data_IF_460327904584
#
_entry.id   IF_460327904584
#
_cell.length_a   1.000
_cell.length_b   1.000
_cell.length_c   1.000
_cell.angle_alpha   90.00
_cell.angle_beta   90.00
_cell.angle_gamma   90.00
#
_symmetry.space_group_name_H-M   'P 1'
#
loop_
_entity.id
_entity.type
_entity.pdbx_description
1 polymer ?
#
# COMPACT_ATOMS: atom_id res chain seq x y z
N UNK A 1 32.21 8.89 48.63
CA UNK A 1 32.27 8.17 47.39
C UNK A 1 30.89 8.42 46.41
N UNK A 2 31.42 8.97 45.53
CA UNK A 2 30.08 9.32 44.63
C UNK A 2 29.89 8.43 43.67
N UNK A 3 28.63 7.41 43.49
CA UNK A 3 28.13 7.17 42.31
C UNK A 3 27.91 7.54 41.34
N UNK A 4 28.28 7.67 40.22
CA UNK A 4 27.80 8.28 38.79
C UNK A 4 26.85 7.04 38.34
N UNK A 5 25.88 7.47 38.53
CA UNK A 5 24.55 7.10 37.67
C UNK A 5 25.04 7.08 36.56
N UNK A 6 25.61 6.38 35.17
CA UNK A 6 25.65 5.88 33.67
C UNK A 6 24.53 5.99 33.42
N UNK A 7 23.54 6.93 32.77
CA UNK A 7 22.30 6.78 32.24
C UNK A 7 22.50 6.54 30.55
N UNK A 8 22.46 5.02 30.40
CA UNK A 8 22.04 4.13 29.07
C UNK A 8 21.32 5.00 28.54
N UNK A 9 21.14 6.08 27.70
CA UNK A 9 20.35 6.41 26.83
C UNK A 9 19.89 5.74 26.04
N UNK A 10 19.16 4.44 25.79
CA UNK A 10 18.68 3.71 24.97
C UNK A 10 18.21 5.00 23.61
N UNK A 11 18.91 4.54 22.59
CA UNK A 11 18.34 5.19 21.28
C UNK A 11 17.44 4.46 21.07
N UNK A 12 16.00 5.57 21.57
CA UNK A 12 14.75 5.12 21.15
C UNK A 12 14.92 5.45 19.59
N UNK A 13 14.90 4.39 18.99
CA UNK A 13 14.57 4.15 17.10
C UNK A 13 13.03 4.83 17.23
N UNK A 14 13.23 6.21 16.74
CA UNK A 14 12.26 6.67 16.11
C UNK A 14 11.51 5.83 15.25
N UNK A 15 10.35 5.36 16.08
CA UNK A 15 9.63 4.79 15.20
C UNK A 15 8.68 5.30 13.89
N UNK A 16 9.20 4.73 12.38
CA UNK A 16 8.67 5.12 11.36
C UNK A 16 7.00 4.44 10.66
N UNK A 17 6.11 4.97 10.99
CA UNK A 17 5.14 4.09 10.37
C UNK A 17 4.83 4.35 9.11
N UNK A 18 5.87 4.94 8.11
CA UNK A 18 5.50 4.90 6.88
C UNK A 18 6.86 4.56 6.18
N UNK A 19 7.35 3.95 5.49
CA UNK A 19 8.94 3.43 4.94
C UNK A 19 8.77 3.56 3.79
N UNK A 20 7.60 3.99 2.78
CA UNK A 20 7.32 3.60 1.54
C UNK A 20 7.86 4.69 0.79
N UNK A 21 8.74 4.92 -0.37
CA UNK A 21 9.52 5.89 -1.06
C UNK A 21 8.61 6.68 -1.35
N UNK A 22 7.64 5.90 -2.25
CA UNK A 22 6.83 6.58 -2.85
C UNK A 22 5.39 7.83 -2.10
N UNK A 23 5.29 7.58 -0.96
CA UNK A 23 4.45 8.34 0.23
C UNK A 23 5.64 8.94 0.41
N UNK A 24 7.08 9.38 0.72
CA UNK A 24 7.66 10.22 1.23
C UNK A 24 7.31 12.06 1.30
N UNK A 25 6.22 12.62 0.04
CA UNK A 25 5.89 13.71 -0.52
C UNK A 25 4.81 14.09 1.01
N UNK A 26 3.88 13.49 1.25
CA UNK A 26 3.03 13.49 2.14
C UNK A 26 3.05 12.69 3.48
N UNK A 27 4.67 11.79 3.42
CA UNK A 27 5.06 11.16 5.06
C UNK A 27 6.46 11.37 4.95
N UNK A 28 6.93 12.89 4.73
CA UNK A 28 8.48 12.36 4.72
C UNK A 28 9.32 11.89 5.64
N UNK A 29 8.84 12.01 6.96
CA UNK A 29 9.51 11.34 8.56
C UNK A 29 8.63 10.11 8.80
N UNK A 30 7.74 9.33 7.89
CA UNK A 30 6.71 8.35 8.21
C UNK A 30 5.60 9.12 8.59
N UNK A 31 5.39 10.25 8.94
CA UNK A 31 4.27 10.88 9.66
C UNK A 31 3.35 11.85 8.72
N UNK A 32 2.36 11.71 8.88
CA UNK A 32 1.24 12.18 7.47
C UNK A 32 1.60 14.11 8.01
N UNK A 33 1.88 14.51 7.20
CA UNK A 33 2.08 15.86 7.30
C UNK A 33 0.38 16.60 6.84
N UNK A 34 -0.08 17.68 7.75
CA UNK A 34 -1.01 18.45 7.24
C UNK A 34 -0.58 19.71 6.40
N UNK A 35 -1.27 19.69 5.28
CA UNK A 35 -1.19 20.12 4.42
C UNK A 35 -2.17 21.34 4.60
N UNK A 36 -1.20 22.73 4.04
CA UNK A 36 -1.97 24.27 3.67
C UNK A 36 -3.80 23.80 3.66
N UNK A 37 -3.99 23.73 2.48
CA UNK A 37 -5.40 23.44 2.46
C UNK A 37 -6.60 22.98 3.48
N UNK A 38 -5.79 22.66 5.01
CA UNK A 38 -6.44 22.21 6.22
C UNK A 38 -6.02 23.17 7.19
N UNK A 39 -6.53 24.24 7.15
CA UNK A 39 -5.82 25.41 7.98
C UNK A 39 -6.07 25.28 9.58
N UNK A 40 -6.83 24.40 10.00
CA UNK A 40 -7.08 24.17 11.60
C UNK A 40 -5.94 22.91 12.00
N UNK A 41 -4.92 23.33 12.71
CA UNK A 41 -4.06 22.30 13.31
C UNK A 41 -4.55 21.65 14.30
N UNK A 42 -5.81 22.47 15.13
CA UNK A 42 -6.10 21.42 15.98
C UNK A 42 -6.93 20.38 15.59
N UNK A 43 -8.00 20.35 14.40
CA UNK A 43 -8.76 20.34 13.66
C UNK A 43 -7.84 18.74 12.85
N UNK A 44 -7.09 19.09 12.64
CA UNK A 44 -6.39 17.73 11.92
C UNK A 44 -6.01 16.91 12.73
N UNK A 45 -5.17 17.42 14.09
CA UNK A 45 -4.36 16.57 15.17
C UNK A 45 -5.80 16.40 15.60
N UNK A 46 -6.94 16.35 16.12
CA UNK A 46 -8.14 15.92 16.13
C UNK A 46 -8.76 14.43 15.55
N UNK A 47 -8.70 14.82 13.84
CA UNK A 47 -9.42 13.91 13.27
C UNK A 47 -8.77 12.74 12.28
N UNK A 48 -7.14 13.74 12.45
CA UNK A 48 -6.26 12.61 12.00
C UNK A 48 -5.60 11.55 12.69
N UNK A 49 -4.84 12.03 13.87
CA UNK A 49 -4.02 11.47 15.16
C UNK A 49 -4.50 11.30 16.15
N UNK A 50 -5.33 12.01 16.84
CA UNK A 50 -5.98 11.06 17.93
C UNK A 50 -8.18 11.33 18.33
N UNK A 51 -8.00 11.11 17.16
CA UNK A 51 -9.45 10.50 17.27
C UNK A 51 -10.23 9.74 17.78
N UNK A 52 -11.32 9.82 18.94
CA UNK A 52 -11.77 8.89 19.40
C UNK A 52 -12.80 7.52 18.66
N UNK A 53 -13.72 8.49 17.80
CA UNK A 53 -14.29 7.01 17.22
C UNK A 53 -13.26 6.39 16.01
N UNK A 54 -11.61 7.14 15.74
CA UNK A 54 -10.72 6.40 15.29
C UNK A 54 -9.54 6.31 16.18
N UNK A 55 -9.39 4.84 17.33
CA UNK A 55 -8.41 4.96 17.95
C UNK A 55 -7.45 4.04 17.79
N UNK A 56 -6.32 4.80 16.39
CA UNK A 56 -5.07 4.86 15.74
C UNK A 56 -5.07 6.11 15.20
N UNK A 57 -3.84 6.29 14.83
CA UNK A 57 -3.66 7.34 13.62
C UNK A 57 -3.77 7.28 12.43
N UNK A 58 -3.99 8.25 11.44
CA UNK A 58 -4.06 8.20 10.19
C UNK A 58 -3.13 7.22 9.42
N UNK A 59 -1.83 7.14 10.11
CA UNK A 59 -1.10 6.19 9.30
C UNK A 59 -0.72 5.09 9.05
N UNK A 60 -1.38 4.64 9.96
CA UNK A 60 -1.75 3.33 10.63
C UNK A 60 -3.00 2.38 9.66
N UNK A 61 -4.29 3.45 9.32
CA UNK A 61 -5.17 3.43 8.66
C UNK A 61 -5.05 1.92 7.28
N UNK A 62 -6.08 1.02 7.26
CA UNK A 62 -5.92 0.04 5.60
C UNK A 62 -5.70 0.93 4.36
N UNK A 63 -6.50 2.39 4.48
CA UNK A 63 -5.63 3.45 3.23
C UNK A 63 -4.52 3.09 2.95
N UNK A 64 -3.65 3.70 4.05
CA UNK A 64 -2.28 3.90 4.18
C UNK A 64 -1.81 2.61 3.93
N UNK A 65 -1.91 1.46 4.71
CA UNK A 65 -1.40 0.29 4.26
C UNK A 65 -1.48 -0.37 3.51
N UNK A 66 -2.54 0.24 2.52
CA UNK A 66 -2.90 -0.60 1.19
C UNK A 66 -2.05 -0.32 0.57
N UNK A 67 -1.90 1.35 0.26
CA UNK A 67 -0.78 1.98 -0.75
C UNK A 67 0.52 1.67 -0.45
N UNK A 68 0.98 1.88 0.78
CA UNK A 68 2.27 1.23 0.98
C UNK A 68 2.45 0.23 0.52
N UNK A 69 1.45 -0.58 0.57
CA UNK A 69 1.93 -2.28 -0.20
C UNK A 69 2.17 -2.48 -1.37
N UNK A 70 0.83 -1.60 -1.76
CA UNK A 70 1.33 -1.24 -3.57
C UNK A 70 2.13 -0.76 -4.19
N UNK A 71 2.94 0.37 -3.30
CA UNK A 71 3.79 0.91 -4.04
C UNK A 71 4.82 0.19 -3.53
N UNK A 72 5.27 -0.63 -2.26
CA UNK A 72 5.89 -1.81 -2.59
C UNK A 72 6.52 -2.36 -3.22
N UNK A 73 5.50 -3.24 -3.65
CA UNK A 73 5.23 -3.42 -5.38
C UNK A 73 5.48 -3.45 -6.19
N UNK A 74 5.36 -1.71 -6.58
CA UNK A 74 5.89 -0.83 -7.61
C UNK A 74 7.03 -0.48 -7.41
N UNK A 75 8.16 -0.26 -6.34
CA UNK A 75 9.23 -0.37 -6.14
C UNK A 75 9.92 -1.38 -7.06
N UNK A 76 9.39 -3.05 -6.27
CA UNK A 76 10.21 -4.00 -7.04
C UNK A 76 9.88 -4.44 -8.29
N UNK A 77 8.81 -3.74 -9.55
CA UNK A 77 8.66 -3.64 -10.94
C UNK A 77 9.58 -2.39 -11.60
N UNK A 78 9.54 -1.13 -11.13
CA UNK A 78 10.72 -0.38 -11.16
C UNK A 78 11.96 -0.99 -11.21
N UNK A 79 12.73 -1.68 -10.04
CA UNK A 79 13.88 -2.37 -10.29
C UNK A 79 13.92 -3.21 -11.36
N UNK A 80 12.64 -3.95 -11.76
CA UNK A 80 12.87 -4.81 -13.13
C UNK A 80 12.89 -4.32 -13.92
N UNK A 81 12.05 -3.22 -14.36
CA UNK A 81 11.97 -2.58 -15.34
C UNK A 81 13.87 -2.06 -15.58
N UNK A 82 14.49 -1.64 -14.41
CA UNK A 82 15.43 -0.85 -14.86
C UNK A 82 16.62 -2.16 -15.63
N UNK A 83 15.93 -2.98 -14.61
CA UNK A 83 16.74 -4.32 -15.59
C UNK A 83 16.65 -4.73 -16.41
N UNK A 84 15.60 -4.72 -16.54
CA UNK A 84 15.47 -4.89 -18.57
C UNK A 84 15.82 -4.35 -19.36
N UNK A 85 16.12 -2.51 -18.79
CA UNK A 85 16.38 -1.44 -19.76
C UNK A 85 18.59 -2.43 -19.72
N UNK A 86 19.20 -2.22 -18.48
CA UNK A 86 20.33 -2.46 -18.32
C UNK A 86 21.16 -4.01 -19.78
N UNK A 87 20.12 -4.90 -19.44
CA UNK A 87 19.81 -6.25 -20.75
C UNK A 87 20.06 -5.64 -21.81
N UNK A 88 19.06 -4.84 -22.39
CA UNK A 88 18.88 -4.22 -23.52
C UNK A 88 19.95 -3.52 -23.82
N UNK A 89 20.68 -2.57 -23.23
CA UNK A 89 21.70 -2.08 -23.38
C UNK A 89 23.08 -2.91 -24.25
N UNK A 90 22.91 -3.95 -23.12
CA UNK A 90 24.38 -5.14 -23.33
C UNK A 90 23.72 -6.37 -24.48
N UNK A 91 22.30 -5.96 -24.96
CA UNK A 91 21.64 -7.10 -25.85
C UNK A 91 21.50 -8.55 -25.07
N UNK A 92 21.46 -8.35 -23.71
CA UNK A 92 21.11 -9.84 -23.04
C UNK A 92 19.74 -10.40 -22.95
N UNK A 93 18.83 -9.64 -23.05
CA UNK A 93 17.60 -9.87 -22.81
C UNK A 93 17.19 -11.71 -23.26
N UNK A 94 16.96 -11.49 -22.13
CA UNK A 94 15.96 -13.07 -21.96
C UNK A 94 14.50 -13.12 -22.28
N UNK A 95 14.00 -13.78 -22.80
CA UNK A 95 12.54 -14.66 -22.84
C UNK A 95 11.89 -14.32 -20.99
N UNK A 96 12.71 -15.28 -20.40
CA UNK A 96 12.39 -15.44 -18.79
C UNK A 96 12.53 -13.92 -17.82
N UNK A 97 13.34 -13.17 -18.38
CA UNK A 97 13.20 -11.78 -18.17
C UNK A 97 12.26 -11.13 -18.36
N UNK A 98 11.59 -11.20 -19.58
CA UNK A 98 10.10 -10.31 -19.77
C UNK A 98 9.36 -11.11 -19.45
N UNK A 99 9.33 -12.28 -19.38
CA UNK A 99 7.82 -13.73 -19.08
C UNK A 99 7.51 -12.87 -17.10
N UNK A 100 9.12 -12.82 -16.70
CA UNK A 100 9.20 -12.31 -15.11
C UNK A 100 8.16 -11.12 -14.66
N UNK A 101 9.07 -10.13 -15.52
CA UNK A 101 8.53 -8.53 -16.14
C UNK A 101 6.81 -8.73 -15.64
N UNK A 102 6.36 -9.09 -17.16
CA UNK A 102 5.18 -9.05 -17.09
C UNK A 102 4.32 -9.82 -15.72
N UNK A 103 4.43 -11.08 -15.55
CA UNK A 103 3.73 -11.38 -14.10
C UNK A 103 3.54 -10.53 -12.99
N UNK A 104 4.74 -9.86 -12.95
CA UNK A 104 5.18 -8.98 -11.49
C UNK A 104 4.29 -7.76 -11.92
N UNK A 105 4.19 -7.28 -13.07
CA UNK A 105 3.72 -5.67 -13.05
C UNK A 105 2.26 -6.37 -13.10
N UNK A 106 1.58 -7.35 -13.99
CA UNK A 106 0.32 -7.69 -13.86
C UNK A 106 -0.12 -7.89 -12.23
N UNK A 107 0.97 -8.82 -11.66
CA UNK A 107 0.19 -8.95 -9.64
C UNK A 107 0.23 -6.72 -9.31
N UNK A 108 1.36 -6.33 -9.43
CA UNK A 108 1.34 -4.85 -9.27
C UNK A 108 -0.21 -4.07 -9.66
N UNK A 109 -0.25 -4.47 -10.93
CA UNK A 109 -1.36 -3.39 -11.74
C UNK A 109 -2.54 -4.44 -11.07
N UNK A 110 -2.94 -5.24 -11.47
CA UNK A 110 -4.25 -5.37 -10.43
C UNK A 110 -4.37 -5.43 -8.63
N UNK A 111 -3.31 -5.19 -8.45
CA UNK A 111 -3.28 -4.93 -6.28
C UNK A 111 -3.72 -3.50 -6.44
N UNK A 112 -3.66 -2.50 -7.39
CA UNK A 112 -3.72 -0.78 -7.61
C UNK A 112 -4.82 -0.72 -7.40
N UNK A 113 -5.40 -1.60 -8.41
CA UNK A 113 -6.48 -1.35 -9.34
C UNK A 113 -8.08 -1.92 -8.79
N UNK A 114 -7.36 -3.05 -7.63
CA UNK A 114 -8.34 -3.42 -6.46
C UNK A 114 -8.05 -2.36 -5.18
N UNK A 115 -7.12 -1.52 -5.06
CA UNK A 115 -7.00 -0.86 -3.30
C UNK A 115 -7.87 0.74 -4.33
N UNK A 116 -7.52 1.08 -5.76
CA UNK A 116 -8.25 2.32 -6.41
C UNK A 116 -9.37 2.46 -6.21
N UNK A 117 -9.97 1.40 -6.73
CA UNK A 117 -11.53 0.66 -6.89
C UNK A 117 -12.50 0.85 -5.58
N UNK A 118 -11.81 0.24 -4.50
CA UNK A 118 -12.44 0.02 -3.31
C UNK A 118 -12.23 1.28 -2.42
N UNK A 119 -11.41 2.31 -2.64
CA UNK A 119 -11.42 3.57 -2.02
C UNK A 119 -12.93 4.45 -2.83
N UNK A 120 -12.75 4.34 -4.22
CA UNK A 120 -13.82 5.14 -4.80
C UNK A 120 -14.85 4.56 -4.15
N UNK A 121 -15.41 2.79 -4.05
CA UNK A 121 -16.64 2.38 -3.69
C UNK A 121 -17.00 2.85 -2.07
N UNK A 122 -15.94 3.04 -1.72
CA UNK A 122 -15.67 3.38 -0.48
C UNK A 122 -16.22 5.10 0.10
N UNK A 123 -15.52 5.85 -0.84
CA UNK A 123 -16.11 7.66 -0.88
C UNK A 123 -17.60 7.61 -1.12
N UNK A 124 -18.22 6.91 -2.06
CA UNK A 124 -19.37 7.15 -2.54
C UNK A 124 -19.98 6.22 -1.42
N UNK A 125 -19.83 5.38 -0.69
CA UNK A 125 -20.87 4.75 0.13
C UNK A 125 -20.48 5.69 1.58
N UNK A 126 -19.40 5.86 2.14
CA UNK A 126 -19.24 7.07 3.24
C UNK A 126 -19.52 8.51 2.58
N UNK A 127 -20.06 8.82 1.51
CA UNK A 127 -20.68 10.26 1.44
C UNK A 127 -22.41 10.13 1.84
N UNK A 128 -23.01 8.82 0.89
CA UNK A 128 -24.10 8.68 1.24
C UNK A 128 -24.62 8.21 2.64
N UNK A 129 -23.71 7.44 4.08
CA UNK A 129 -24.10 7.22 5.02
C UNK A 129 -23.97 8.68 5.52
N UNK A 130 -22.91 9.15 5.53
CA UNK A 130 -23.03 10.74 6.68
C UNK A 130 -24.01 12.05 5.90
N UNK A 131 -24.41 11.73 4.29
CA UNK A 131 -25.27 12.30 4.12
C UNK A 131 -24.64 13.71 3.64
N UNK A 132 -23.68 13.97 2.99
CA UNK A 132 -22.33 15.10 2.87
C UNK A 132 -21.46 14.71 1.69
N UNK A 133 -21.19 15.67 0.97
CA UNK A 133 -20.06 15.30 -0.40
C UNK A 133 -18.76 15.61 0.25
N UNK A 134 -17.88 14.88 0.38
CA UNK A 134 -16.24 14.67 0.51
C UNK A 134 -15.83 15.76 -0.28
N UNK A 135 -15.30 17.02 0.39
CA UNK A 135 -14.44 18.06 0.00
C UNK A 135 -12.86 17.31 -0.18
N UNK A 136 -11.86 18.05 -1.62
CA UNK A 136 -11.07 18.48 -1.03
C UNK A 136 -10.58 19.57 -0.45
N UNK A 137 -9.57 19.16 0.90
CA UNK A 137 -9.30 20.46 2.14
C UNK A 137 -10.59 20.27 2.57
N UNK A 138 -10.42 21.29 3.94
CA UNK A 138 -11.02 21.89 4.44
C UNK A 138 -11.70 23.85 4.22
N UNK A 139 -12.89 23.65 3.53
CA UNK A 139 -13.39 25.17 2.77
C UNK A 139 -14.61 25.13 3.79
N UNK A 140 -14.48 26.39 4.62
CA UNK A 140 -16.08 27.21 5.18
C UNK A 140 -16.36 27.89 4.11
N UNK A 141 -15.45 29.00 3.41
CA UNK A 141 -15.97 30.36 2.71
C UNK A 141 -15.47 30.17 1.42
N UNK A 142 -15.52 29.81 0.39
CA UNK A 142 -15.08 29.68 -0.83
C UNK A 142 -16.17 29.54 -2.24
N UNK A 143 -16.78 30.38 -2.53
CA UNK A 143 -17.77 30.27 -3.91
C UNK A 143 -17.37 29.68 -5.04
N UNK A 144 -16.06 29.01 -4.99
CA UNK A 144 -15.55 28.53 -6.54
C UNK A 144 -14.83 27.49 -6.59
N UNK A 145 -15.58 26.22 -7.08
CA UNK A 145 -14.61 24.81 -7.36
C UNK A 145 -14.58 24.03 -6.53
N UNK A 146 -14.95 23.97 -5.50
CA UNK A 146 -15.04 22.77 -4.68
C UNK A 146 -14.90 21.43 -5.17
N UNK A 147 -13.74 20.83 -5.66
CA UNK A 147 -14.06 19.81 -6.26
C UNK A 147 -13.60 18.54 -5.22
N UNK A 148 -15.11 17.91 -6.13
CA UNK A 148 -15.70 16.32 -4.73
C UNK A 148 -14.05 15.54 -4.94
N UNK A 149 -14.28 14.89 -4.04
CA UNK A 149 -12.87 13.56 -3.82
C UNK A 149 -13.13 12.83 -4.99
N UNK A 150 -14.54 12.69 -5.07
CA UNK A 150 -14.96 11.29 -6.45
C UNK A 150 -14.59 12.17 -7.84
N UNK A 151 -14.92 13.44 -7.96
CA UNK A 151 -14.94 13.82 -9.48
C UNK A 151 -13.44 13.75 -9.38
N UNK A 152 -12.33 14.00 -8.71
CA UNK A 152 -10.85 13.67 -9.42
C UNK A 152 -10.77 12.06 -9.31
N UNK A 153 -11.08 10.65 -7.81
CA UNK A 153 -10.38 9.74 -7.32
C UNK A 153 -11.22 8.97 -9.16
N UNK A 154 -12.74 9.01 -8.96
CA UNK A 154 -13.40 7.81 -10.17
C UNK A 154 -12.31 8.45 -11.52
N UNK A 155 -12.24 9.10 -12.30
CA UNK A 155 -11.39 9.58 -13.53
C UNK A 155 -9.69 9.16 -13.53
N UNK A 156 -9.52 9.40 -12.23
CA UNK A 156 -7.58 8.88 -11.96
C UNK A 156 -7.90 7.52 -11.69
N UNK A 157 -8.84 6.93 -11.55
CA UNK A 157 -8.87 5.34 -11.17
C UNK A 157 -8.94 4.68 -12.55
N UNK A 158 -9.98 5.01 -13.33
CA UNK A 158 -10.10 4.82 -14.87
C UNK A 158 -9.28 5.23 -15.73
N UNK A 159 -8.17 6.10 -15.53
CA UNK A 159 -7.03 6.20 -16.52
C UNK A 159 -5.90 5.82 -15.70
N UNK A 160 -5.91 5.59 -14.75
CA UNK A 160 -4.48 4.75 -13.72
C UNK A 160 -4.64 3.12 -14.90
N UNK A 161 -5.93 2.66 -14.39
CA UNK A 161 -6.16 1.42 -14.74
C UNK A 161 -5.69 1.12 -15.99
N UNK A 162 -6.44 1.98 -17.13
CA UNK A 162 -5.93 2.04 -18.66
C UNK A 162 -4.76 2.20 -19.31
N UNK A 163 -4.32 3.05 -18.83
CA UNK A 163 -2.36 3.48 -18.90
C UNK A 163 -2.00 1.79 -18.22
N UNK A 164 -2.62 0.91 -17.10
CA UNK A 164 -1.78 -0.18 -16.94
C UNK A 164 -2.55 -1.42 -17.75
N UNK A 165 -3.05 -1.27 -18.68
CA UNK A 165 -3.85 -2.63 -19.45
C UNK A 165 -3.09 -2.02 -20.66
N UNK A 166 -2.98 -1.01 -20.84
CA UNK A 166 -2.01 -1.09 -22.13
C UNK A 166 -0.60 -1.28 -22.09
N UNK A 167 0.25 -1.32 -20.99
CA UNK A 167 1.56 -1.44 -20.63
C UNK A 167 1.70 -2.86 -20.41
N UNK A 168 0.46 -3.53 -19.79
CA UNK A 168 0.68 -4.82 -19.80
C UNK A 168 0.25 -5.98 -21.47
N UNK A 169 0.06 -4.97 -22.34
CA UNK A 169 -0.74 -5.24 -23.87
C UNK A 169 0.75 -5.58 -24.32
N UNK A 170 1.47 -4.26 -24.29
CA UNK A 170 2.88 -3.82 -24.38
C UNK A 170 4.39 -4.77 -24.16
N UNK A 171 3.94 -5.25 -22.76
CA UNK A 171 5.23 -5.85 -22.34
C UNK A 171 4.41 -7.49 -23.12
N UNK A 172 2.91 -8.12 -23.01
CA UNK A 172 2.64 -8.93 -23.60
C UNK A 172 2.93 -9.56 -24.99
N UNK A 173 3.16 -8.48 -25.84
CA UNK A 173 3.99 -8.46 -27.15
C UNK A 173 5.38 -8.76 -27.41
N UNK A 174 6.04 -8.55 -26.43
CA UNK A 174 7.08 -8.74 -25.68
C UNK A 174 7.95 -9.92 -25.44
N UNK A 175 6.68 -10.45 -24.65
CA UNK A 175 6.84 -11.65 -24.45
C UNK A 175 7.03 -12.90 -25.70
N UNK A 176 6.46 -12.19 -26.88
CA UNK A 176 5.89 -13.28 -27.60
C UNK A 176 7.03 -12.88 -28.42
N UNK A 177 7.64 -11.83 -28.91
CA UNK A 177 8.72 -11.02 -29.47
C UNK A 177 9.88 -10.67 -29.23
N UNK A 178 10.66 -11.15 -28.42
CA UNK A 178 11.96 -10.81 -27.18
C UNK A 178 12.56 -9.88 -27.83
N UNK A 179 13.16 -10.16 -29.26
CA UNK A 179 14.16 -9.50 -30.27
C UNK A 179 13.65 -8.35 -30.67
N UNK A 180 12.74 -7.98 -30.48
CA UNK A 180 11.91 -6.36 -30.90
C UNK A 180 12.42 -5.42 -29.43
N UNK A 181 12.55 -6.38 -28.37
CA UNK A 181 13.18 -5.40 -27.22
C UNK A 181 14.59 -4.70 -27.28
N UNK A 182 14.77 -3.28 -28.03
CA UNK A 182 15.49 -2.87 -27.74
C UNK A 182 15.81 -2.11 -26.70
N UNK A 183 16.98 -1.08 -26.67
CA UNK A 183 16.74 -0.22 -25.24
C UNK A 183 16.28 0.85 -25.14
N UNK A 184 15.86 1.90 -26.32
CA UNK A 184 14.97 2.75 -26.79
C UNK A 184 13.50 2.35 -26.23
N UNK A 185 13.40 1.20 -26.98
CA UNK A 185 12.15 0.59 -26.31
C UNK A 185 11.39 0.36 -24.63
N UNK A 186 12.78 0.03 -23.81
CA UNK A 186 13.29 0.12 -22.82
C UNK A 186 13.38 0.86 -22.29
N UNK A 187 13.73 1.88 -22.17
CA UNK A 187 13.77 3.26 -21.79
C UNK A 187 12.07 3.83 -21.74
N UNK A 188 11.53 3.94 -23.26
CA UNK A 188 10.14 3.78 -22.84
C UNK A 188 9.16 3.29 -22.05
N UNK A 189 9.50 1.91 -21.89
CA UNK A 189 8.21 1.35 -20.84
C UNK A 189 9.02 2.04 -19.52
N UNK A 190 10.11 2.48 -19.47
CA UNK A 190 10.59 2.56 -17.82
C UNK A 190 9.68 4.51 -17.93
N UNK A 191 9.58 5.10 -18.72
CA UNK A 191 8.82 6.31 -18.64
C UNK A 191 6.91 6.10 -18.59
N UNK A 192 6.97 4.98 -19.45
CA UNK A 192 5.30 4.87 -19.13
C UNK A 192 4.81 4.32 -17.64
N UNK A 193 6.15 3.69 -17.38
CA UNK A 193 5.70 3.32 -15.74
C UNK A 193 5.81 4.42 -14.50
N UNK A 194 6.94 5.26 -14.84
CA UNK A 194 6.88 6.41 -13.70
C UNK A 194 5.93 7.19 -14.62
N UNK A 195 5.24 7.90 -15.22
CA UNK A 195 3.69 7.88 -15.62
C UNK A 195 2.60 7.17 -14.95
N UNK A 196 2.41 6.09 -14.89
CA UNK A 196 1.68 5.80 -13.60
C UNK A 196 2.11 5.74 -12.29
N UNK A 197 3.40 5.72 -11.98
CA UNK A 197 3.44 6.08 -10.55
C UNK A 197 3.01 7.79 -10.13
N UNK A 198 3.24 8.52 -11.13
CA UNK A 198 2.86 10.08 -10.61
C UNK A 198 1.75 9.80 -10.63
N UNK A 199 0.43 9.06 -11.33
CA UNK A 199 -0.83 8.86 -11.24
C UNK A 199 -1.18 7.83 -9.90
N UNK A 200 -0.68 6.93 -9.90
CA UNK A 200 -0.72 6.31 -8.71
C UNK A 200 -0.68 7.49 -7.18
N UNK A 201 0.97 7.68 -7.00
CA UNK A 201 0.70 8.38 -6.17
C UNK A 201 -0.07 9.66 -6.17
N UNK A 202 -0.70 10.31 -7.17
CA UNK A 202 -1.18 11.49 -6.63
C UNK A 202 -2.82 11.16 -6.19
N UNK A 203 -3.29 9.81 -6.70
CA UNK A 203 -4.71 9.17 -6.33
C UNK A 203 -4.62 8.97 -4.83
N UNK A 204 -3.15 7.99 -4.19
CA UNK A 204 -2.92 8.00 -2.81
C UNK A 204 -2.63 9.28 -2.10
N UNK A 205 -1.86 10.45 -2.42
CA UNK A 205 -2.30 11.59 -1.65
C UNK A 205 -3.87 12.14 -1.45
N UNK A 206 -4.60 12.42 -2.69
CA UNK A 206 -6.05 12.53 -1.90
C UNK A 206 -6.68 11.67 -1.46
N UNK A 207 -6.05 9.93 -1.58
CA UNK A 207 -7.08 9.32 -1.17
C UNK A 207 -6.69 9.33 1.16
N UNK A 208 -5.20 9.17 1.00
CA UNK A 208 -4.92 9.29 2.23
C UNK A 208 -4.83 10.83 3.28
N UNK A 209 -5.12 11.73 2.60
CA UNK A 209 -5.53 12.86 2.90
C UNK A 209 -6.62 13.45 3.18
N UNK A 210 -7.31 13.52 1.75
CA UNK A 210 -8.66 14.44 1.96
C UNK A 210 -9.60 13.20 2.17
N UNK A 211 -9.61 12.13 1.61
CA UNK A 211 -10.22 10.92 1.93
C UNK A 211 -10.10 10.51 3.29
N UNK A 212 -9.57 10.42 3.84
CA UNK A 212 -9.27 10.48 5.13
C UNK A 212 -9.26 11.33 5.77
N UNK A 213 -9.58 12.20 6.08
CA UNK A 213 -10.14 13.51 6.79
C UNK A 213 -11.59 13.32 6.64
N UNK A 214 -12.08 13.22 5.46
CA UNK A 214 -13.81 13.56 5.38
C UNK A 214 -14.26 12.12 6.03
N UNK A 215 -13.38 10.87 6.13
CA UNK A 215 -14.14 9.72 6.52
C UNK A 215 -14.23 9.94 8.26
N UNK A 216 -13.32 9.89 8.54
CA UNK A 216 -12.38 10.35 10.11
C UNK A 216 -13.46 11.49 10.81
N UNK A 217 -13.74 12.48 10.17
CA UNK A 217 -14.51 13.30 10.70
C UNK A 217 -16.24 13.12 10.65
N UNK A 218 -16.65 12.28 9.62
CA UNK A 218 -18.10 12.30 9.24
C UNK A 218 -18.75 10.92 9.61
N UNK A 219 -17.14 10.10 9.66
CA UNK A 219 -18.05 8.36 9.91
C UNK A 219 -17.14 7.63 10.97
N UNK A 220 -18.23 7.15 12.08
CA UNK A 220 -17.89 6.42 12.91
C UNK A 220 -17.07 4.96 12.51
N UNK A 221 -16.12 4.80 12.92
CA UNK A 221 -15.04 3.32 12.72
C UNK A 221 -16.17 2.25 12.34
N UNK A 222 -17.25 2.29 13.37
CA UNK A 222 -18.45 0.75 13.64
C UNK A 222 -19.24 1.15 12.30
N UNK A 223 -19.63 1.78 11.58
CA UNK A 223 -20.39 2.48 10.62
C UNK A 223 -19.65 1.98 9.63
N UNK A 224 -18.35 2.34 8.94
CA UNK A 224 -18.00 2.13 8.06
C UNK A 224 -17.44 0.68 8.26
N UNK A 225 -17.21 -0.35 8.82
CA UNK A 225 -16.94 -1.44 8.86
C UNK A 225 -18.44 -2.02 8.69
N UNK A 226 -19.56 -1.78 9.11
CA UNK A 226 -20.58 -2.34 8.86
C UNK A 226 -21.06 -2.39 7.24
N UNK A 227 -20.16 -1.08 6.61
CA UNK A 227 -20.25 -0.84 4.96
C UNK A 227 -19.62 -1.51 4.77
N UNK A 228 -18.40 -1.31 4.76
CA UNK A 228 -17.50 -2.06 3.97
C UNK A 228 -17.36 -4.35 4.01
N UNK A 229 -18.09 -4.42 5.53
CA UNK A 229 -18.98 -5.86 5.34
C UNK A 229 -19.36 -6.02 4.44
N UNK A 230 -21.22 -5.07 3.94
CA UNK A 230 -21.87 -5.58 3.48
C UNK A 230 -21.80 -5.06 1.87
N UNK A 231 -20.89 -4.71 1.08
CA UNK A 231 -20.26 -4.15 0.07
C UNK A 231 -19.46 -4.90 -0.31
N UNK A 232 -18.63 -5.64 -0.06
CA UNK A 232 -17.75 -6.57 -0.85
C UNK A 232 -18.33 -8.04 -0.91
N UNK A 233 -19.36 -7.81 -2.45
CA UNK A 233 -19.51 -8.77 -3.47
C UNK A 233 -18.43 -8.80 -4.23
N UNK A 234 -17.29 -9.45 -3.81
CA UNK A 234 -15.84 -9.23 -4.97
C UNK A 234 -16.23 -9.97 -6.44
N UNK A 235 -17.65 -10.35 -6.64
CA UNK A 235 -17.71 -10.69 -8.02
C UNK A 235 -18.88 -9.48 -8.58
N UNK A 236 -19.25 -8.47 -8.00
CA UNK A 236 -20.33 -7.42 -8.60
C UNK A 236 -18.69 -6.35 -8.53
N UNK A 237 -17.62 -6.51 -8.81
CA UNK A 237 -16.32 -5.45 -9.29
C UNK A 237 -16.79 -5.07 -10.80
N UNK A 238 -17.98 -4.55 -11.07
CA UNK A 238 -17.98 -3.73 -12.40
C UNK A 238 -17.06 -3.04 -12.99
N UNK A 239 -16.02 -3.39 -13.81
CA UNK A 239 -14.79 -2.32 -14.19
C UNK A 239 -13.19 -3.48 -13.55
N UNK A 240 -13.32 -4.15 -12.94
CA UNK A 240 -12.49 -5.33 -12.30
C UNK A 240 -11.69 -5.90 -13.35
N UNK A 241 -10.62 -5.85 -13.88
CA UNK A 241 -10.27 -6.81 -14.85
C UNK A 241 -10.05 -8.35 -14.11
N UNK A 242 -10.87 -9.22 -15.27
CA UNK A 242 -11.54 -10.48 -15.19
C UNK A 242 -9.95 -11.09 -14.99
N UNK A 243 -9.47 -11.14 -13.44
CA UNK A 243 -7.95 -11.80 -13.52
C UNK A 243 -8.59 -12.94 -12.37
N UNK A 244 -9.51 -13.56 -12.85
CA UNK A 244 -9.87 -15.05 -12.27
C UNK A 244 -9.14 -16.13 -11.68
N UNK A 245 -9.13 -15.81 -10.75
CA UNK A 245 -7.71 -16.83 -9.67
C UNK A 245 -6.95 -16.38 -9.61
N UNK A 246 -6.89 -14.71 -9.62
CA UNK A 246 -5.55 -14.40 -9.03
C UNK A 246 -5.81 -13.67 -7.28
N UNK A 247 -7.10 -13.65 -7.12
CA UNK A 247 -7.60 -12.76 -5.77
C UNK A 247 -6.67 -13.56 -4.73
N UNK A 248 -6.42 -14.49 -4.64
CA UNK A 248 -5.13 -15.57 -3.11
C UNK A 248 -4.08 -14.46 -3.17
N UNK A 249 -3.50 -14.66 -5.00
CA UNK A 249 -2.19 -13.84 -5.26
C UNK A 249 -2.34 -12.45 -4.16
N UNK A 250 -3.44 -11.78 -5.13
CA UNK A 250 -3.15 -10.18 -4.98
C UNK A 250 -3.42 -9.75 -3.45
N UNK A 251 -4.17 -10.65 -2.37
CA UNK A 251 -4.45 -10.65 -1.46
C UNK A 251 -3.12 -10.99 -0.81
N UNK A 252 -2.44 -12.02 -1.19
CA UNK A 252 -1.35 -12.67 -0.34
C UNK A 252 0.21 -11.88 -0.58
N UNK A 253 -0.11 -11.35 -1.60
CA UNK A 253 1.10 -9.75 -2.00
C UNK A 253 1.41 -8.87 -1.33
N UNK A 254 -0.16 -8.36 -1.47
CA UNK A 254 -0.21 -7.26 -0.25
C UNK A 254 0.02 -7.29 1.05
N UNK A 255 -0.64 -8.35 1.42
CA UNK A 255 -0.06 -8.59 3.47
C UNK A 255 1.30 -9.01 3.10
N UNK A 256 1.99 -9.45 2.73
CA UNK A 256 4.06 -10.04 2.68
C UNK A 256 4.16 -8.78 2.46
N UNK A 257 3.88 -7.90 1.18
CA UNK A 257 4.50 -6.60 1.37
C UNK A 257 4.39 -5.72 2.50
N UNK A 258 3.62 -6.04 3.63
CA UNK A 258 3.85 -5.03 5.39
C UNK A 258 4.75 -5.81 5.76
N UNK A 259 5.80 -5.08 6.05
CA UNK A 259 7.13 -5.34 7.09
C UNK A 259 6.72 -5.92 7.63
N UNK A 260 7.07 -7.17 7.89
CA UNK A 260 7.32 -7.94 9.61
C UNK A 260 7.07 -7.33 10.65
N UNK A 261 7.85 -6.39 11.31
CA UNK A 261 7.67 -5.68 12.46
C UNK A 261 6.37 -4.61 12.47
N UNK A 262 5.78 -4.29 11.26
CA UNK A 262 4.66 -3.54 11.41
C UNK A 262 3.11 -4.08 11.16
N UNK A 263 3.38 -5.56 10.77
CA UNK A 263 2.45 -6.28 10.40
C UNK A 263 1.20 -6.41 11.66
N UNK A 264 1.48 -6.55 12.83
CA UNK A 264 0.46 -6.98 14.16
C UNK A 264 0.20 -5.94 14.23
N UNK A 265 0.72 -4.40 14.23
CA UNK A 265 -0.30 -3.86 14.61
C UNK A 265 -1.04 -2.91 13.33
N UNK A 266 -0.42 -3.06 12.29
CA UNK A 266 -0.92 -2.72 10.97
C UNK A 266 -2.82 -3.43 10.92
N UNK A 267 -2.51 -4.66 11.35
CA UNK A 267 -3.22 -5.59 11.11
C UNK A 267 -4.51 -5.77 11.88
N UNK A 268 -4.42 -5.32 13.55
CA UNK A 268 -5.68 -4.61 14.48
C UNK A 268 -6.60 -3.63 13.92
N UNK A 269 -6.08 -2.83 12.65
CA UNK A 269 -6.84 -1.63 12.73
C UNK A 269 -7.42 -2.11 10.58
N UNK A 270 -6.82 -2.77 10.45
CA UNK A 270 -7.67 -2.93 8.43
C UNK A 270 -8.67 -3.50 9.15
N UNK A 271 -9.65 -3.52 8.26
CA UNK A 271 -11.34 -3.79 7.77
C UNK A 271 -10.80 -4.99 7.37
N UNK A 272 -12.05 -6.16 8.20
CA UNK A 272 -11.75 -7.46 8.01
C UNK A 272 -12.60 -7.66 6.40
N UNK A 273 -11.58 -8.15 5.57
CA UNK A 273 -11.85 -8.36 4.23
C UNK A 273 -12.18 -9.43 3.97
N UNK A 274 -13.23 -10.20 3.64
CA UNK A 274 -14.06 -11.39 3.06
C UNK A 274 -13.03 -12.02 2.37
N UNK A 275 -12.00 -13.27 3.35
CA UNK A 275 -10.99 -13.88 2.58
C UNK A 275 -11.62 -15.26 2.07
N UNK A 276 -11.12 -15.91 1.12
CA UNK A 276 -11.75 -17.21 0.47
C UNK A 276 -11.52 -18.63 1.88
N UNK A 277 -10.44 -18.06 3.24
CA UNK A 277 -10.08 -18.75 3.90
C UNK A 277 -10.14 -18.08 5.31
N UNK A 278 -10.18 -19.03 6.46
CA UNK A 278 -9.99 -18.56 7.71
C UNK A 278 -8.57 -17.63 7.89
N UNK A 279 -8.52 -16.49 8.41
CA UNK A 279 -7.61 -15.80 8.72
C UNK A 279 -6.18 -16.26 8.84
N UNK A 280 -6.34 -17.11 9.75
CA UNK A 280 -5.18 -17.77 10.26
C UNK A 280 -4.83 -18.58 9.30
N UNK A 281 -5.06 -19.55 8.27
CA UNK A 281 -5.08 -20.10 7.55
C UNK A 281 -4.73 -18.88 6.55
N UNK A 282 -5.14 -18.00 6.47
CA UNK A 282 -5.04 -17.28 5.00
C UNK A 282 -3.48 -16.68 5.17
N UNK A 283 -2.62 -16.42 6.57
CA UNK A 283 -1.54 -16.04 7.04
C UNK A 283 -0.52 -17.09 6.70
N UNK A 284 -1.13 -18.07 6.91
CA UNK A 284 0.02 -19.34 6.52
C UNK A 284 0.49 -19.25 5.43
N UNK A 285 -0.22 -19.39 4.46
CA UNK A 285 -0.06 -19.39 3.27
C UNK A 285 0.37 -18.46 2.08
N UNK A 286 -0.01 -17.04 2.85
CA UNK A 286 0.29 -15.85 2.07
C UNK A 286 1.31 -16.03 1.63
N UNK A 287 2.53 -15.89 2.58
CA UNK A 287 4.01 -15.75 2.14
C UNK A 287 4.95 -16.73 0.82
N UNK A 288 4.29 -18.19 1.23
CA UNK A 288 4.58 -19.05 0.30
C UNK A 288 3.91 -18.71 -1.53
N UNK A 289 2.85 -18.09 -1.32
CA UNK A 289 2.07 -17.57 -2.84
C UNK A 289 2.99 -16.69 -3.07
N UNK A 290 3.14 -15.59 -2.28
CA UNK A 290 3.54 -14.75 -2.73
C UNK A 290 5.17 -14.83 -3.04
N UNK A 291 5.73 -15.59 -2.41
CA UNK A 291 6.80 -16.20 -3.13
C UNK A 291 6.82 -17.00 -4.48
N UNK A 292 6.14 -17.74 -4.58
CA UNK A 292 5.78 -18.31 -6.19
C UNK A 292 5.11 -17.45 -7.21
N UNK A 293 4.08 -16.60 -6.50
CA UNK A 293 3.75 -15.86 -7.73
C UNK A 293 3.84 -14.15 -8.30
N UNK A 294 5.15 -14.01 -7.04
CA UNK A 294 5.62 -12.67 -7.16
C UNK A 294 7.27 -12.41 -7.56
N UNK A 295 7.77 -13.14 -6.04
CA UNK A 295 9.27 -13.05 -5.85
C UNK A 295 9.96 -13.60 -6.82
N UNK A 296 9.51 -14.96 -7.16
CA UNK A 296 10.40 -15.90 -8.05
C UNK A 296 10.33 -15.10 -9.92
N UNK A 297 8.93 -14.42 -10.03
CA UNK A 297 8.96 -14.19 -11.29
C UNK A 297 9.90 -12.57 -11.10
N UNK A 298 10.30 -11.99 -10.19
CA UNK A 298 10.82 -10.89 -9.72
C UNK A 298 11.71 -10.93 -10.01
N UNK A 299 12.54 -12.08 -8.99
CA UNK A 299 14.44 -12.91 -9.47
C UNK A 299 14.59 -13.01 -10.72
N UNK A 300 13.45 -13.73 -11.67
CA UNK A 300 13.74 -13.92 -13.27
C UNK A 300 13.48 -12.54 -14.06
N UNK A 301 13.17 -11.67 -13.97
CA UNK A 301 12.92 -10.35 -14.27
C UNK A 301 14.35 -9.48 -14.13
N UNK A 302 15.27 -9.96 -12.61
CA UNK A 302 16.33 -9.13 -12.35
C UNK A 302 17.53 -9.81 -12.55
N UNK A 303 17.33 -10.99 -12.73
CA UNK A 303 18.67 -12.05 -13.16
C UNK A 303 19.49 -11.68 -14.41
N UNK A 304 20.73 -11.49 -14.15
CA UNK A 304 21.61 -10.61 -14.72
C UNK A 304 21.85 -9.27 -14.89
N UNK A 305 21.59 -8.77 -13.53
CA UNK A 305 22.18 -7.10 -13.62
C UNK A 305 22.82 -6.76 -12.18
N UNK A 306 23.53 -6.44 -11.84
CA UNK A 306 24.03 -5.57 -10.82
C UNK A 306 23.47 -4.28 -10.26
N UNK A 307 22.41 -4.52 -10.09
CA UNK A 307 21.79 -3.64 -9.78
C UNK A 307 21.12 -3.79 -8.30
N UNK A 308 21.77 -3.23 -7.21
CA UNK A 308 21.85 -3.63 -5.57
C UNK A 308 20.31 -4.15 -5.84
N UNK A 309 20.12 -5.43 -5.22
CA UNK A 309 18.65 -5.78 -5.03
C UNK A 309 18.65 -5.31 -3.72
N UNK A 310 17.28 -4.43 -3.28
CA UNK A 310 16.74 -3.93 -2.54
C UNK A 310 15.59 -4.96 -2.60
N UNK A 311 16.03 -6.02 -2.49
CA UNK A 311 14.77 -7.09 -2.39
C UNK A 311 14.37 -7.22 -1.02
N UNK A 312 13.32 -6.40 -0.59
CA UNK A 312 13.18 -6.74 1.28
C UNK A 312 12.43 -8.34 1.12
N UNK A 313 13.93 -9.17 1.40
CA UNK A 313 14.00 -10.18 1.78
C UNK A 313 12.66 -10.06 3.04
N UNK A 314 11.85 -10.86 3.13
CA UNK A 314 10.96 -11.18 4.07
C UNK A 314 11.90 -12.35 4.63
N UNK A 315 12.73 -12.17 5.98
CA UNK A 315 13.38 -13.63 6.62
C UNK A 315 12.09 -14.73 6.72
N UNK A 316 12.18 -15.83 5.69
CA UNK A 316 11.43 -16.76 6.52
C UNK A 316 12.18 -17.00 8.03
N UNK A 317 11.14 -16.79 9.15
CA UNK A 317 11.29 -17.24 10.23
C UNK A 317 11.02 -18.79 10.44
N UNK A 318 11.94 -19.83 10.46
CA UNK A 318 11.57 -21.12 10.67
C UNK A 318 10.80 -20.86 11.93
N UNK A 319 9.18 -21.39 12.55
CA UNK A 319 8.41 -21.67 13.60
C UNK A 319 9.44 -21.47 14.88
N UNK A 320 8.71 -20.22 15.21
CA UNK A 320 9.45 -19.81 16.58
C UNK A 320 8.29 -20.55 17.13
N UNK A 321 8.47 -21.23 18.03
CA UNK A 321 7.30 -21.87 19.41
C UNK A 321 5.93 -21.00 19.93
N UNK A 322 4.96 -21.11 20.09
CA UNK A 322 4.04 -21.03 20.74
C UNK A 322 4.87 -20.79 22.12
N UNK A 323 4.88 -18.80 22.68
CA UNK A 323 5.29 -18.86 23.84
C UNK A 323 5.47 -17.39 24.03
N UNK A 324 3.98 -16.81 23.50
CA UNK A 324 3.82 -15.10 23.77
C UNK A 324 2.60 -14.58 23.60
N UNK A 325 1.97 -15.11 24.26
CA UNK A 325 0.77 -14.71 24.64
C UNK A 325 0.75 -14.47 26.33
N UNK A 326 1.07 -13.92 27.02
CA UNK A 326 0.93 -13.21 27.96
C UNK A 326 1.99 -12.52 28.60
N UNK A 327 1.18 -11.28 29.10
CA UNK A 327 1.65 -10.12 30.21
C UNK A 327 0.64 -9.10 30.04
N UNK A 328 -0.71 -8.97 30.53
CA UNK A 328 -1.01 -8.64 31.94
C UNK A 328 0.41 -8.31 32.76
N UNK A 329 0.54 -7.10 32.89
CA UNK A 329 1.65 -6.49 34.14
C UNK A 329 0.90 -5.42 34.81
N UNK A 330 -0.03 -5.95 35.88
CA UNK A 330 -0.37 -5.11 36.82
C UNK A 330 1.02 -4.58 37.47
N UNK A 331 1.29 -3.14 38.06
CA UNK A 331 1.89 -2.95 38.97
C UNK A 331 2.09 -3.52 40.55
N UNK A 332 2.81 -4.71 40.81
CA UNK A 332 2.61 -4.46 42.55
C UNK A 332 3.98 -4.24 42.63
N UNK A 333 3.29 -3.28 43.70
CA UNK A 333 4.31 -2.19 44.32
C UNK A 333 4.49 -3.43 45.71
N UNK A 334 6.07 -3.47 45.87
CA UNK A 334 6.72 -4.57 47.02
C UNK A 334 7.25 -3.58 47.93
N UNK A 335 7.17 -3.09 48.98
CA UNK A 335 7.89 -2.18 49.71
C UNK A 335 8.73 -3.59 50.44
N UNK A 336 10.01 -2.96 50.68
CA UNK A 336 10.63 -3.36 52.05
C UNK A 336 12.18 -2.70 51.85
N UNK A 337 12.13 -1.47 52.69
CA UNK A 337 12.80 -1.60 54.30
C UNK A 337 13.86 -2.47 54.30
N UNK A 338 15.09 -1.61 54.58
CA UNK A 338 15.77 -1.51 55.66
C UNK A 338 16.94 -0.38 55.47
#
# INVERSE_FOLDING_TARGET
MYFKRTYSVQKCSTYCPVKCPWLRDICPQGYLQRPERYPSAEEWQYVMVSNPEWPFRAEDSSVVTGFSSCFSLGENVRTAVLSLKASARRKTISAKQISGLYRVFQIYAASLGLMTREVVSHVEASERLAQTVFSIGASPDHGSEDKSVLDILGPLSEALWSMHLRFLYELGSYVKAPEELSEPVAAELLNKFSAGKTMATRFATISIVDYLFNLRKHVTKKDFWQLARRKIKLEQLRGFPKYRGMRLQILASLLSSIPPEDRARRMKVVAPLPLPLHWFVFRLICPVVHARGFLRPLRQATEGSMVEQYVVEVPYQRAMHRDAWTCDEVALVRRSTT
#
